data_IF_551199476738
#
_entry.id   IF_551199476738
#
_cell.length_a   1.000
_cell.length_b   1.000
_cell.length_c   1.000
_cell.angle_alpha   90.00
_cell.angle_beta   90.00
_cell.angle_gamma   90.00
#
_symmetry.space_group_name_H-M   'P 1'
#
loop_
_entity.id
_entity.type
_entity.pdbx_description
1 polymer ?
#
# COMPACT_ATOMS: atom_id res chain seq x y z
N UNK A 1 6.66 -8.99 -21.84
CA UNK A 1 7.54 -8.61 -21.84
C UNK A 1 8.55 -9.45 -22.69
N UNK A 2 9.07 -10.15 -22.27
CA UNK A 2 10.31 -11.26 -22.74
C UNK A 2 9.95 -11.20 -24.06
N UNK A 3 8.79 -11.86 -24.49
CA UNK A 3 9.14 -12.10 -26.10
C UNK A 3 9.67 -10.95 -26.96
N UNK A 4 9.13 -9.82 -26.57
CA UNK A 4 9.06 -8.89 -26.91
C UNK A 4 10.42 -7.87 -26.71
N UNK A 5 11.27 -8.32 -25.59
CA UNK A 5 12.68 -8.05 -25.65
C UNK A 5 13.46 -8.82 -26.38
N UNK A 6 13.11 -10.30 -26.40
CA UNK A 6 14.05 -11.39 -27.40
C UNK A 6 13.79 -10.89 -28.83
N UNK A 7 12.23 -11.04 -29.30
CA UNK A 7 12.42 -9.89 -30.26
C UNK A 7 13.61 -9.02 -31.08
N UNK A 8 13.35 -8.08 -30.13
CA UNK A 8 14.20 -6.67 -30.13
C UNK A 8 15.83 -7.46 -30.52
N UNK A 9 16.33 -7.86 -29.72
CA UNK A 9 17.33 -8.43 -28.90
C UNK A 9 17.40 -9.67 -29.29
N UNK A 10 17.99 -10.05 -30.57
CA UNK A 10 18.50 -11.72 -31.17
C UNK A 10 19.15 -12.54 -30.41
N UNK A 11 19.80 -11.46 -30.04
CA UNK A 11 21.59 -12.41 -29.77
C UNK A 11 21.26 -12.61 -28.44
N UNK A 12 19.99 -12.07 -27.08
CA UNK A 12 20.02 -11.79 -26.21
C UNK A 12 19.05 -13.45 -25.68
N UNK A 13 19.61 -13.94 -24.99
CA UNK A 13 18.54 -15.40 -24.56
C UNK A 13 18.24 -15.02 -22.93
N UNK A 14 16.99 -14.99 -22.71
CA UNK A 14 16.12 -14.52 -21.42
C UNK A 14 15.96 -15.90 -21.21
N UNK A 15 16.26 -16.76 -19.63
CA UNK A 15 15.63 -17.61 -19.06
C UNK A 15 14.91 -16.90 -17.61
N UNK A 16 13.17 -16.87 -17.98
CA UNK A 16 12.67 -16.91 -16.66
C UNK A 16 12.74 -18.07 -15.88
N UNK A 17 13.14 -17.17 -14.47
CA UNK A 17 13.32 -18.12 -13.11
C UNK A 17 11.86 -17.46 -12.47
N UNK A 18 10.69 -18.09 -12.32
CA UNK A 18 9.84 -17.30 -11.18
C UNK A 18 10.02 -17.61 -9.66
N UNK A 19 10.27 -16.69 -8.92
CA UNK A 19 10.13 -16.97 -7.32
C UNK A 19 9.19 -17.28 -6.98
N UNK A 20 8.60 -18.27 -6.26
CA UNK A 20 7.32 -18.78 -5.73
C UNK A 20 6.97 -17.93 -4.66
N UNK A 21 6.11 -17.26 -4.68
CA UNK A 21 5.31 -15.94 -3.61
C UNK A 21 4.57 -16.89 -2.38
N UNK A 22 4.56 -16.59 -1.24
CA UNK A 22 3.93 -17.66 -0.09
C UNK A 22 2.35 -16.41 0.30
N UNK A 23 1.30 -16.86 -0.79
CA UNK A 23 0.20 -16.18 -0.92
C UNK A 23 0.23 -14.90 -1.88
N UNK A 24 1.06 -15.18 -2.79
CA UNK A 24 1.17 -13.92 -3.31
C UNK A 24 2.33 -12.80 -2.93
N UNK A 25 2.63 -12.96 -1.74
CA UNK A 25 2.97 -11.95 -0.99
C UNK A 25 4.85 -11.86 -1.38
N UNK A 26 4.87 -10.60 -1.87
CA UNK A 26 6.36 -10.52 -2.27
C UNK A 26 6.93 -10.62 -1.27
N UNK A 27 7.07 -10.05 -0.32
CA UNK A 27 8.17 -9.86 0.96
C UNK A 27 8.73 -11.73 1.48
N UNK A 28 7.82 -12.77 0.81
CA UNK A 28 8.14 -13.85 0.69
C UNK A 28 9.31 -14.63 0.13
N UNK A 29 9.64 -13.70 -1.06
CA UNK A 29 10.81 -14.09 -1.87
C UNK A 29 12.04 -13.35 -1.63
N UNK A 30 12.18 -12.20 -0.69
CA UNK A 30 13.23 -12.20 -0.34
C UNK A 30 14.75 -13.07 0.34
N UNK A 31 13.80 -13.87 0.90
CA UNK A 31 15.00 -14.88 1.76
C UNK A 31 15.65 -16.11 0.86
N UNK A 32 14.34 -16.00 0.34
CA UNK A 32 15.01 -16.83 -1.09
C UNK A 32 15.55 -16.36 -2.04
N UNK A 33 15.79 -15.29 -2.28
CA UNK A 33 16.59 -14.64 -3.25
C UNK A 33 17.83 -14.51 -2.97
N UNK A 34 18.12 -14.10 -1.11
CA UNK A 34 19.32 -13.52 -1.01
C UNK A 34 19.84 -15.05 -0.29
N UNK A 35 18.96 -16.30 -0.33
CA UNK A 35 19.66 -17.51 -0.09
C UNK A 35 20.51 -18.03 -1.44
N UNK A 36 20.00 -17.66 -2.84
CA UNK A 36 20.29 -17.71 -3.82
C UNK A 36 21.02 -17.30 -4.23
N UNK A 37 21.08 -15.81 -3.61
CA UNK A 37 22.62 -14.52 -4.20
C UNK A 37 23.90 -15.56 -3.38
N UNK A 38 23.80 -16.32 -2.15
CA UNK A 38 24.45 -16.79 -1.11
C UNK A 38 25.35 -18.39 -1.66
N UNK A 39 24.34 -18.76 -2.81
CA UNK A 39 24.57 -19.81 -3.53
C UNK A 39 24.87 -20.09 -5.11
N UNK A 40 24.90 -18.24 -5.45
CA UNK A 40 25.84 -18.48 -6.73
C UNK A 40 24.82 -18.74 -7.52
N UNK A 41 23.43 -18.70 -7.25
CA UNK A 41 22.76 -19.06 -7.94
C UNK A 41 21.32 -17.80 -8.72
N UNK A 42 21.83 -17.05 -7.70
CA UNK A 42 20.74 -16.02 -8.08
C UNK A 42 20.95 -15.40 -9.30
N UNK A 43 19.84 -15.25 -10.28
CA UNK A 43 19.87 -14.62 -11.69
C UNK A 43 20.71 -13.33 -12.00
N UNK A 44 20.58 -12.93 -13.30
CA UNK A 44 21.29 -11.11 -13.38
C UNK A 44 20.37 -10.39 -13.11
N UNK A 45 19.20 -10.38 -13.81
CA UNK A 45 18.41 -9.65 -13.20
C UNK A 45 16.73 -9.98 -12.06
N UNK A 46 16.60 -8.85 -11.16
CA UNK A 46 16.08 -9.29 -10.27
C UNK A 46 14.78 -7.51 -9.66
N UNK A 47 14.21 -8.22 -9.24
CA UNK A 47 13.03 -6.81 -8.89
C UNK A 47 13.05 -7.19 -7.04
N UNK A 48 13.68 -6.02 -6.63
CA UNK A 48 14.07 -5.77 -5.15
C UNK A 48 13.55 -4.11 -4.75
N UNK A 49 12.50 -3.98 -4.04
CA UNK A 49 11.30 -3.44 -3.49
C UNK A 49 12.10 -2.48 -2.43
N UNK A 50 11.99 -0.95 -2.92
CA UNK A 50 12.55 -0.08 -2.17
C UNK A 50 11.68 0.35 -1.00
N UNK A 51 10.30 0.62 -0.78
CA UNK A 51 9.40 0.85 -0.08
C UNK A 51 9.41 -0.09 1.24
N UNK A 52 9.65 -1.42 1.62
CA UNK A 52 9.67 -2.18 2.62
C UNK A 52 11.64 -2.21 2.76
N UNK A 53 12.12 -1.70 2.23
CA UNK A 53 13.40 -1.37 2.80
C UNK A 53 14.57 -2.37 2.49
N UNK A 54 14.03 -3.56 1.10
CA UNK A 54 14.35 -4.56 0.54
C UNK A 54 15.91 -4.80 -0.35
N UNK A 55 15.63 -3.49 -1.33
CA UNK A 55 16.65 -2.87 -2.00
C UNK A 55 17.99 -2.38 -1.23
N UNK A 56 17.55 -1.46 -0.40
CA UNK A 56 18.63 -0.93 0.63
C UNK A 56 19.28 -2.31 1.78
N UNK A 57 18.95 -3.18 1.85
CA UNK A 57 19.65 -4.84 2.40
C UNK A 57 20.22 -5.39 1.74
N UNK A 58 19.71 -5.39 -0.34
CA UNK A 58 20.23 -5.81 -0.85
C UNK A 58 21.79 -5.55 -1.50
N UNK A 59 21.61 -3.79 -1.37
CA UNK A 59 22.46 -2.91 -1.63
C UNK A 59 23.51 -3.28 -0.53
N UNK A 60 23.54 -3.15 0.42
CA UNK A 60 24.47 -2.91 1.97
C UNK A 60 25.14 -4.54 1.89
N UNK A 61 23.97 -5.99 1.97
CA UNK A 61 24.62 -6.85 1.37
C UNK A 61 25.98 -7.18 0.13
N UNK A 62 25.60 -6.47 -1.06
CA UNK A 62 26.51 -6.40 -2.24
C UNK A 62 25.77 -7.61 -2.76
N UNK A 63 24.64 -7.81 -2.92
CA UNK A 63 23.85 -8.76 -3.79
C UNK A 63 23.44 -7.70 -5.18
N UNK A 64 23.41 -6.16 -5.28
CA UNK A 64 22.97 -5.78 -6.68
C UNK A 64 23.94 -4.68 -6.31
N UNK A 65 24.30 -4.47 -7.71
CA UNK A 65 24.99 -3.21 -8.02
C UNK A 65 24.53 -2.14 -8.46
N UNK A 66 25.46 -1.02 -7.99
CA UNK A 66 24.95 0.58 -8.63
C UNK A 66 24.49 0.12 -10.38
N UNK A 67 24.07 0.96 -10.82
CA UNK A 67 23.37 1.28 -12.19
C UNK A 67 23.66 2.61 -13.06
N UNK A 68 24.70 3.39 -12.20
CA UNK A 68 24.89 4.47 -12.73
C UNK A 68 25.78 4.47 -13.84
N UNK A 69 26.74 3.32 -13.76
CA UNK A 69 27.45 3.13 -15.50
C UNK A 69 26.82 3.14 -16.23
N UNK A 70 25.55 2.02 -16.02
CA UNK A 70 24.80 1.50 -17.12
C UNK A 70 23.78 2.99 -17.53
N UNK A 71 23.07 3.68 -17.06
CA UNK A 71 22.91 5.08 -17.09
C UNK A 71 23.23 5.94 -17.90
N UNK A 72 24.87 6.44 -17.58
CA UNK A 72 26.13 6.81 -18.24
C UNK A 72 26.20 6.37 -19.60
N UNK A 73 26.45 5.46 -19.51
CA UNK A 73 26.80 4.55 -21.23
C UNK A 73 25.61 4.61 -22.28
N UNK A 74 24.49 4.42 -21.94
CA UNK A 74 23.22 4.40 -22.76
C UNK A 74 22.39 5.57 -22.66
N UNK A 75 23.24 6.99 -22.20
CA UNK A 75 22.47 7.90 -21.89
C UNK A 75 21.02 8.12 -21.53
N UNK A 76 20.68 7.08 -20.46
CA UNK A 76 19.03 6.42 -20.68
C UNK A 76 17.88 8.05 -19.65
N UNK A 77 17.56 7.97 -20.17
CA UNK A 77 16.49 9.11 -19.96
C UNK A 77 16.04 8.92 -18.80
N UNK A 78 16.31 9.54 -17.65
CA UNK A 78 15.86 9.17 -16.14
C UNK A 78 14.18 9.85 -16.19
N UNK A 79 14.17 10.94 -16.88
CA UNK A 79 12.94 12.09 -16.69
C UNK A 79 11.82 11.02 -17.21
N UNK A 80 11.83 10.08 -17.81
CA UNK A 80 10.56 9.32 -18.48
C UNK A 80 9.91 8.59 -17.26
N UNK A 81 10.69 8.80 -15.94
CA UNK A 81 9.83 8.25 -14.99
C UNK A 81 8.94 8.93 -13.98
N UNK A 82 8.68 9.09 -13.13
CA UNK A 82 7.95 9.97 -12.08
C UNK A 82 8.93 10.11 -10.78
N UNK A 83 9.35 11.16 -10.44
CA UNK A 83 10.61 11.73 -9.49
C UNK A 83 10.98 10.62 -8.58
N UNK A 84 8.99 11.04 -7.74
CA UNK A 84 9.35 10.02 -6.67
C UNK A 84 9.88 8.08 -7.20
N UNK A 85 9.41 8.00 -8.01
CA UNK A 85 10.14 6.32 -7.97
C UNK A 85 11.43 6.17 -8.32
N UNK A 86 11.92 7.34 -9.29
CA UNK A 86 13.59 7.52 -9.11
C UNK A 86 13.99 7.91 -8.15
N UNK A 87 13.30 9.05 -7.22
CA UNK A 87 14.71 9.01 -5.68
C UNK A 87 14.33 8.17 -5.31
N UNK A 88 13.10 6.98 -5.14
CA UNK A 88 13.31 5.73 -4.32
C UNK A 88 14.31 4.82 -4.83
N UNK A 89 14.98 4.62 -5.80
CA UNK A 89 16.14 3.90 -6.00
C UNK A 89 17.36 4.60 -6.14
N UNK A 90 17.41 6.00 -5.52
CA UNK A 90 18.77 6.32 -5.03
C UNK A 90 18.96 6.24 -3.39
N UNK A 91 20.63 5.80 -3.07
CA UNK A 91 20.77 5.50 -1.98
C UNK A 91 22.48 6.02 -1.60
N UNK A 92 22.72 6.74 -0.54
CA UNK A 92 24.36 6.99 -0.43
C UNK A 92 24.66 7.20 -1.82
N UNK A 93 24.07 8.46 -2.22
CA UNK A 93 24.72 8.79 -3.67
C UNK A 93 24.73 7.58 -4.92
N UNK A 94 24.38 7.10 -4.70
CA UNK A 94 24.28 5.97 -6.21
C UNK A 94 22.78 5.59 -6.59
N UNK A 95 22.53 4.95 -7.45
CA UNK A 95 21.45 4.96 -8.25
C UNK A 95 21.45 2.64 -8.14
N UNK A 96 20.72 2.26 -7.24
CA UNK A 96 20.00 1.12 -7.35
C UNK A 96 19.56 0.24 -8.35
N UNK A 97 18.90 0.48 -8.97
CA UNK A 97 17.73 -0.01 -9.37
C UNK A 97 17.03 1.06 -10.65
N UNK A 98 16.06 0.38 -11.59
CA UNK A 98 15.13 1.48 -12.18
C UNK A 98 13.61 1.00 -12.01
N UNK A 99 12.71 2.11 -11.85
CA UNK A 99 11.18 1.14 -11.69
C UNK A 99 10.91 0.92 -12.83
N UNK A 100 10.44 -0.67 -12.10
CA UNK A 100 9.70 -1.62 -13.30
C UNK A 100 8.21 -1.43 -13.09
N UNK A 101 7.34 -0.91 -12.04
CA UNK A 101 5.91 -0.53 -11.80
C UNK A 101 6.43 0.65 -10.54
N UNK A 102 5.24 1.31 -10.10
CA UNK A 102 4.40 2.17 -9.56
C UNK A 102 3.74 1.91 -9.09
N UNK A 103 3.26 1.98 -7.54
CA UNK A 103 2.31 2.19 -6.53
C UNK A 103 2.46 3.18 -5.62
N UNK A 104 1.26 3.86 -5.43
CA UNK A 104 1.60 5.14 -4.57
C UNK A 104 0.46 4.69 -3.19
N UNK A 105 0.71 3.83 -2.53
CA UNK A 105 0.73 3.00 -1.30
C UNK A 105 -0.71 2.78 -0.90
N UNK A 106 -0.85 3.18 0.56
CA UNK A 106 -1.84 2.93 0.84
C UNK A 106 -2.93 4.29 0.94
N UNK A 107 -3.21 5.02 -0.15
CA UNK A 107 -3.43 6.80 -0.07
C UNK A 107 -5.04 7.08 -0.40
N UNK A 108 -5.83 6.46 0.21
CA UNK A 108 -7.88 6.45 0.72
C UNK A 108 -8.15 5.45 1.12
N UNK A 109 -9.10 5.32 0.40
CA UNK A 109 -9.95 4.82 1.24
C UNK A 109 -11.31 4.30 -0.53
N UNK A 110 -11.91 2.44 -0.35
CA UNK A 110 -13.04 2.23 -1.17
C UNK A 110 -14.00 2.30 -0.23
N UNK A 111 -15.19 2.57 -1.00
CA UNK A 111 -16.39 2.63 -0.17
C UNK A 111 -17.75 1.87 -1.52
N UNK A 112 -18.40 1.14 -0.41
CA UNK A 112 -19.55 0.62 -1.10
C UNK A 112 -20.84 1.36 -1.24
N UNK A 113 -20.73 2.07 -2.52
CA UNK A 113 -22.12 3.36 -2.56
C UNK A 113 -23.54 3.02 -2.05
N UNK A 114 -23.64 1.90 -2.37
CA UNK A 114 -25.18 1.69 -1.57
C UNK A 114 -25.28 1.16 -0.76
N UNK A 115 -23.95 0.76 -0.14
CA UNK A 115 -24.25 0.35 1.80
C UNK A 115 -24.03 1.49 2.60
N UNK A 116 -23.26 2.78 2.32
CA UNK A 116 -23.61 4.09 2.38
C UNK A 116 -24.95 4.89 2.21
N UNK A 117 -25.37 4.80 1.19
CA UNK A 117 -26.58 5.53 0.97
C UNK A 117 -27.76 4.97 1.74
N UNK A 118 -27.97 3.58 1.73
CA UNK A 118 -28.72 2.70 2.84
C UNK A 118 -28.42 2.98 4.54
N UNK A 119 -27.15 3.72 4.29
CA UNK A 119 -26.88 3.84 5.94
C UNK A 119 -26.79 5.21 6.18
N UNK A 120 -27.47 6.02 5.24
CA UNK A 120 -27.74 7.49 5.27
C UNK A 120 -26.36 8.07 5.16
N UNK A 121 -25.07 7.35 5.02
CA UNK A 121 -24.12 8.64 4.68
C UNK A 121 -23.83 8.54 3.73
N UNK A 122 -22.76 9.53 3.59
CA UNK A 122 -22.23 10.19 2.38
C UNK A 122 -20.66 11.02 2.29
N UNK A 123 -20.05 10.13 1.10
CA UNK A 123 -18.60 10.63 1.45
C UNK A 123 -18.56 12.04 1.11
N UNK A 124 -17.79 13.22 1.75
CA UNK A 124 -18.00 14.50 1.18
C UNK A 124 -16.57 14.80 -0.19
N UNK A 125 -17.06 15.59 -0.79
CA UNK A 125 -15.89 16.09 -1.74
C UNK A 125 -14.26 16.11 -1.09
N UNK A 126 -13.74 15.48 -1.69
CA UNK A 126 -12.26 15.35 -1.22
C UNK A 126 -11.55 16.30 -1.33
N UNK A 127 -11.89 17.62 -1.79
CA UNK A 127 -11.61 18.73 -1.83
C UNK A 127 -11.82 19.91 -0.59
N UNK A 128 -13.52 19.49 0.19
CA UNK A 128 -14.38 19.57 0.65
C UNK A 128 -13.68 19.68 2.33
N UNK A 129 -13.51 21.69 3.19
CA UNK A 129 -12.45 21.40 4.53
C UNK A 129 -13.27 20.14 5.55
N UNK A 130 -14.53 19.91 5.18
CA UNK A 130 -15.13 18.76 6.29
C UNK A 130 -14.52 17.51 5.81
N UNK A 131 -14.19 17.27 4.95
CA UNK A 131 -13.67 16.19 4.68
C UNK A 131 -12.49 15.67 5.67
N UNK A 132 -12.32 15.57 7.00
CA UNK A 132 -11.13 14.93 8.33
C UNK A 132 -11.34 13.60 8.53
N UNK A 133 -10.50 13.23 9.43
CA UNK A 133 -10.77 12.12 10.30
C UNK A 133 -11.28 11.91 10.97
N UNK A 134 -12.29 13.50 11.47
CA UNK A 134 -13.18 12.79 12.80
C UNK A 134 -14.79 12.69 11.47
N UNK A 135 -14.66 13.46 10.28
CA UNK A 135 -15.42 13.12 9.46
C UNK A 135 -15.65 11.48 9.00
N UNK A 136 -14.20 11.00 8.86
CA UNK A 136 -14.34 9.62 8.19
C UNK A 136 -14.81 8.53 9.53
N UNK A 137 -14.10 8.90 10.96
CA UNK A 137 -14.65 8.46 11.82
C UNK A 137 -16.47 8.10 11.94
N UNK A 138 -16.91 9.29 12.46
CA UNK A 138 -18.27 9.32 11.98
C UNK A 138 -19.31 8.61 11.17
N UNK A 139 -18.85 8.31 9.87
CA UNK A 139 -19.03 7.97 8.98
C UNK A 139 -18.83 6.18 8.31
N UNK A 140 -17.55 5.84 9.29
CA UNK A 140 -17.12 4.73 9.70
C UNK A 140 -18.47 4.03 10.66
N UNK A 141 -18.67 4.49 11.55
CA UNK A 141 -19.26 4.44 12.62
C UNK A 141 -20.85 4.28 12.20
N UNK A 142 -21.25 5.26 11.20
CA UNK A 142 -22.36 5.32 11.30
C UNK A 142 -22.51 3.76 10.14
N UNK A 143 -21.92 3.76 9.05
CA UNK A 143 -22.45 2.51 8.41
C UNK A 143 -22.10 1.36 9.32
N UNK A 144 -21.04 1.13 9.86
CA UNK A 144 -20.99 0.08 10.47
C UNK A 144 -22.40 -0.28 11.82
N UNK A 145 -22.94 0.87 12.57
CA UNK A 145 -23.99 0.29 13.27
C UNK A 145 -24.94 0.07 11.82
N UNK A 146 -25.00 0.68 10.76
CA UNK A 146 -26.24 0.09 10.00
C UNK A 146 -25.62 -1.79 9.56
N UNK A 147 -24.77 -1.70 9.85
CA UNK A 147 -24.06 -3.08 8.61
C UNK A 147 -24.04 -4.35 10.26
N UNK A 148 -24.75 -4.00 11.36
CA UNK A 148 -24.97 -4.58 12.36
C UNK A 148 -25.68 -5.98 11.89
N UNK A 149 -26.79 -5.55 11.22
CA UNK A 149 -27.95 -6.22 11.05
C UNK A 149 -27.56 -7.31 10.22
N UNK A 150 -26.52 -6.95 9.63
CA UNK A 150 -25.71 -8.82 8.70
C UNK A 150 -24.61 -8.92 8.76
N UNK A 151 -24.06 -8.69 10.55
CA UNK A 151 -22.99 -8.91 11.05
C UNK A 151 -21.72 -8.55 9.72
N UNK A 152 -22.13 -7.43 9.20
CA UNK A 152 -20.80 -6.40 8.66
C UNK A 152 -20.11 -5.56 9.25
N UNK A 153 -19.06 -4.99 9.21
CA UNK A 153 -18.33 -3.81 9.28
C UNK A 153 -18.52 -2.64 8.67
N UNK A 154 -18.32 -1.73 9.34
CA UNK A 154 -18.64 -0.05 8.85
C UNK A 154 -16.77 -0.06 8.11
N UNK A 155 -15.71 -0.68 8.58
CA UNK A 155 -14.06 -0.12 8.04
C UNK A 155 -13.38 -1.15 8.34
N UNK A 156 -12.54 -1.78 7.25
CA UNK A 156 -11.03 -2.31 7.42
C UNK A 156 -10.31 -1.63 7.16
N UNK A 157 -9.23 -1.63 7.81
CA UNK A 157 -8.09 -0.84 7.86
C UNK A 157 -6.46 -1.94 7.45
N UNK A 158 -5.56 -1.58 7.14
CA UNK A 158 -4.21 -2.22 6.79
C UNK A 158 -3.43 -2.30 7.70
N UNK A 159 -3.98 -2.08 8.99
CA UNK A 159 -3.32 -2.19 10.36
C UNK A 159 -3.51 -3.73 10.50
N UNK A 160 -2.06 -4.33 10.99
CA UNK A 160 -1.18 -3.54 11.55
C UNK A 160 0.17 -3.35 11.26
N UNK A 161 -0.08 -3.51 9.32
CA UNK A 161 1.03 -3.27 8.45
C UNK A 161 1.54 -1.97 8.99
N UNK A 162 2.99 -1.86 8.67
CA UNK A 162 4.29 -1.05 8.32
C UNK A 162 3.52 0.49 7.28
N UNK A 163 2.66 -0.11 6.48
CA UNK A 163 2.26 1.54 5.29
C UNK A 163 1.09 1.79 6.26
N UNK A 164 -0.12 0.63 6.60
CA UNK A 164 -0.96 1.38 7.65
C UNK A 164 -0.72 1.98 8.73
N UNK A 165 0.19 1.44 9.55
CA UNK A 165 0.62 2.15 10.52
C UNK A 165 1.35 3.65 9.85
N UNK A 166 2.29 3.81 8.76
CA UNK A 166 2.70 5.28 8.31
C UNK A 166 1.39 6.11 8.22
N UNK A 167 0.80 5.90 7.11
CA UNK A 167 -0.57 6.52 6.73
C UNK A 167 -1.44 7.02 7.81
N UNK A 168 -1.82 6.35 8.94
CA UNK A 168 -2.09 6.60 9.93
C UNK A 168 -1.63 7.74 10.72
N UNK A 169 -0.70 7.45 11.34
CA UNK A 169 0.10 8.51 12.02
C UNK A 169 0.24 9.76 11.33
N UNK A 170 0.64 9.81 10.14
CA UNK A 170 0.61 10.82 9.13
C UNK A 170 -0.57 11.48 9.20
N UNK A 171 -1.90 11.02 9.34
CA UNK A 171 -3.18 11.32 9.06
C UNK A 171 -2.98 12.26 10.46
N UNK A 172 -2.48 11.90 11.72
CA UNK A 172 -2.67 12.45 12.91
C UNK A 172 -1.35 13.76 12.96
N UNK A 173 -0.96 14.05 12.26
CA UNK A 173 0.34 14.91 11.80
C UNK A 173 1.95 14.30 12.50
N UNK A 174 1.93 13.18 12.02
CA UNK A 174 2.98 12.70 13.13
C UNK A 174 3.65 11.70 12.18
N UNK A 175 5.02 10.92 12.90
CA UNK A 175 5.34 9.92 11.77
C UNK A 175 5.53 8.83 12.43
N UNK A 176 6.08 7.98 11.98
CA UNK A 176 6.74 6.27 12.89
C UNK A 176 8.28 6.27 13.31
N UNK A 177 8.79 7.01 12.47
CA UNK A 177 10.02 7.82 12.37
C UNK A 177 10.52 9.33 12.74
N UNK A 178 11.29 9.64 13.33
CA UNK A 178 11.70 11.32 13.49
C UNK A 178 12.69 11.52 11.93
N UNK A 179 12.48 12.79 11.80
CA UNK A 179 12.85 13.44 10.17
C UNK A 179 13.75 12.66 9.71
N UNK A 180 15.11 12.55 10.38
CA UNK A 180 16.45 12.17 10.46
C UNK A 180 16.17 10.28 10.36
N UNK A 181 14.95 10.08 10.21
CA UNK A 181 14.82 8.34 10.47
C UNK A 181 15.71 7.48 11.79
N UNK A 182 16.45 7.96 12.41
CA UNK A 182 17.01 7.45 13.84
C UNK A 182 16.25 7.33 15.01
N UNK A 183 14.95 7.79 15.49
CA UNK A 183 13.90 7.01 15.66
C UNK A 183 12.62 6.84 15.81
N UNK A 184 12.36 6.30 16.79
CA UNK A 184 11.31 5.67 16.52
C UNK A 184 10.29 7.04 17.04
N UNK A 185 9.03 7.28 16.96
CA UNK A 185 8.08 8.32 17.39
C UNK A 185 6.91 8.34 17.38
N UNK A 186 6.41 6.71 18.07
CA UNK A 186 4.92 6.05 17.59
C UNK A 186 4.88 6.15 19.27
N UNK A 187 5.22 6.83 19.58
CA UNK A 187 4.34 6.76 21.52
C UNK A 187 4.72 8.91 21.66
N UNK A 188 4.95 9.83 20.52
CA UNK A 188 4.37 11.10 20.57
C UNK A 188 2.60 11.65 20.34
N UNK A 189 2.45 12.82 20.57
CA UNK A 189 1.17 12.86 21.08
C UNK A 189 0.26 12.60 19.78
N UNK A 190 0.48 13.09 18.57
CA UNK A 190 0.08 12.89 17.00
C UNK A 190 -0.10 11.28 16.88
N UNK A 191 0.98 10.63 17.10
CA UNK A 191 1.14 9.33 16.80
C UNK A 191 -0.23 8.06 17.75
N UNK A 192 0.01 8.79 19.30
CA UNK A 192 -1.28 7.95 19.96
C UNK A 192 -2.34 8.96 19.47
N UNK A 193 -2.51 9.71 19.49
CA UNK A 193 -4.15 10.40 18.60
C UNK A 193 -4.42 9.15 17.42
N UNK A 194 -3.83 8.86 16.31
CA UNK A 194 -4.09 7.90 15.36
C UNK A 194 -4.56 6.50 16.04
N UNK A 195 -3.54 6.35 16.81
CA UNK A 195 -3.91 4.95 17.63
C UNK A 195 -5.29 4.82 18.37
N UNK A 196 -5.24 5.84 19.30
CA UNK A 196 -6.91 5.85 19.60
C UNK A 196 -7.51 6.32 18.81
N UNK A 197 -7.83 6.75 17.57
CA UNK A 197 -8.85 6.65 16.84
C UNK A 197 -8.70 5.44 16.29
N UNK A 198 -8.11 4.82 15.74
CA UNK A 198 -8.00 3.13 15.56
C UNK A 198 -8.74 2.24 16.65
N UNK A 199 -8.03 2.35 17.86
CA UNK A 199 -8.71 1.64 18.86
C UNK A 199 -10.30 2.05 19.34
N UNK A 200 -10.81 2.96 19.12
CA UNK A 200 -12.30 3.46 19.40
C UNK A 200 -12.68 2.78 18.69
N UNK A 201 -12.60 3.15 17.33
CA UNK A 201 -13.44 2.29 15.74
C UNK A 201 -13.47 0.62 16.28
N UNK A 202 -12.42 0.20 16.68
CA UNK A 202 -12.26 -1.16 16.88
C UNK A 202 -12.86 -2.13 17.81
N UNK A 203 -12.82 -0.93 19.17
CA UNK A 203 -13.35 -1.48 20.89
C UNK A 203 -13.94 -0.94 21.43
N UNK A 204 -14.15 0.07 21.27
CA UNK A 204 -15.74 0.88 21.30
C UNK A 204 -16.77 0.88 20.64
N UNK A 205 -16.13 1.16 19.72
CA UNK A 205 -17.86 1.26 18.83
C UNK A 205 -17.89 0.00 18.00
N UNK A 206 -17.21 -0.79 17.67
CA UNK A 206 -16.92 -2.31 17.47
C UNK A 206 -17.41 -2.66 15.63
N UNK A 207 -17.11 -1.72 15.29
CA UNK A 207 -17.41 -1.27 13.58
C UNK A 207 -16.22 -1.54 12.72
N UNK A 208 -14.70 -2.03 13.10
CA UNK A 208 -13.93 -2.81 12.24
C UNK A 208 -13.80 -4.10 11.82
N UNK A 209 -13.67 -4.56 10.73
CA UNK A 209 -12.94 -6.03 10.39
C UNK A 209 -11.35 -5.94 10.50
N UNK A 210 -11.01 -6.80 11.58
CA UNK A 210 -9.33 -7.05 12.36
C UNK A 210 -9.46 -8.30 12.03
N UNK A 211 -8.53 -8.80 12.15
CA UNK A 211 -7.82 -10.44 11.61
C UNK A 211 -8.65 -11.07 12.54
N UNK A 212 -8.46 -10.71 14.23
CA UNK A 212 -9.63 -11.74 15.36
C UNK A 212 -10.70 -11.61 15.09
N UNK A 213 -11.78 -11.13 14.15
CA UNK A 213 -12.89 -10.97 13.95
C UNK A 213 -13.50 -10.83 12.24
N UNK A 214 -12.43 -11.88 11.91
CA UNK A 214 -12.64 -11.74 10.17
C UNK A 214 -12.51 -13.52 9.82
N UNK A 215 -13.15 -14.10 9.12
CA UNK A 215 -13.16 -15.44 8.56
C UNK A 215 -11.08 -15.46 7.93
N UNK A 216 -10.71 -16.76 8.30
CA UNK A 216 -9.36 -16.88 8.43
C UNK A 216 -8.95 -16.96 6.64
N UNK A 217 -10.08 -17.61 5.82
CA UNK A 217 -9.95 -18.10 4.64
C UNK A 217 -10.66 -17.30 3.45
N UNK A 218 -10.91 -16.01 3.93
CA UNK A 218 -11.64 -14.89 3.35
C UNK A 218 -10.60 -13.44 3.68
N UNK A 219 -10.64 -12.65 2.46
CA UNK A 219 -9.67 -11.55 2.30
C UNK A 219 -10.51 -10.78 2.42
N UNK A 220 -10.18 -9.38 2.95
CA UNK A 220 -10.60 -8.35 3.38
C UNK A 220 -11.35 -7.44 1.83
N UNK A 221 -10.51 -8.06 0.61
CA UNK A 221 -11.30 -7.19 -0.28
C UNK A 221 -12.23 -8.16 -0.84
N UNK A 222 -12.22 -9.45 -0.53
CA UNK A 222 -13.33 -10.47 -1.28
C UNK A 222 -14.80 -10.08 -0.08
N UNK A 223 -14.56 -9.75 1.20
CA UNK A 223 -15.71 -9.17 1.95
C UNK A 223 -16.34 -7.76 1.68
N UNK A 224 -15.03 -7.50 1.06
CA UNK A 224 -15.72 -6.00 0.08
C UNK A 224 -16.72 -6.13 -0.58
N UNK A 225 -16.24 -6.84 -1.43
CA UNK A 225 -16.90 -7.40 -2.86
C UNK A 225 -18.50 -7.62 -2.51
N UNK A 226 -18.35 -9.08 -1.18
CA UNK A 226 -19.48 -9.17 -0.37
C UNK A 226 -20.27 -8.91 0.24
N UNK A 227 -20.21 -7.49 0.14
CA UNK A 227 -20.84 -6.38 1.13
C UNK A 227 -20.78 -6.37 2.52
N UNK A 228 -19.65 -7.09 2.89
CA UNK A 228 -19.80 -7.56 4.65
C UNK A 228 -18.65 -6.37 5.01
N UNK A 229 -18.11 -5.45 4.65
CA UNK A 229 -17.49 -4.38 4.95
C UNK A 229 -18.08 -2.91 3.95
N UNK A 230 -18.25 -1.89 4.20
CA UNK A 230 -18.76 -0.77 3.95
C UNK A 230 -17.40 0.37 3.28
N UNK A 231 -16.50 0.12 3.57
CA UNK A 231 -15.45 1.25 3.62
C UNK A 231 -14.04 0.66 4.00
N UNK A 232 -12.86 0.35 2.71
CA UNK A 232 -11.73 -0.42 3.23
C UNK A 232 -11.06 0.67 2.91
N UNK A 233 -9.94 0.93 3.50
CA UNK A 233 -8.64 1.34 3.48
C UNK A 233 -7.56 0.78 2.24
N UNK A 234 -7.29 1.98 1.26
CA UNK A 234 -7.05 0.87 0.12
C UNK A 234 -6.53 2.03 -0.57
N UNK A 235 -5.21 1.90 -1.58
CA UNK A 235 -4.80 2.14 -2.63
C UNK A 235 -5.12 2.04 -3.84
N UNK A 236 -4.89 3.12 -4.68
CA UNK A 236 -5.05 3.07 -6.35
C UNK A 236 -4.96 1.19 -6.77
N UNK A 237 -3.63 0.60 -6.85
CA UNK A 237 -3.88 -1.04 -6.59
C UNK A 237 -5.50 -1.68 -6.52
N UNK A 238 -6.40 -1.12 -5.11
CA UNK A 238 -7.43 -1.92 -4.55
C UNK A 238 -8.15 -1.78 -5.19
N UNK A 239 -8.46 -0.29 -6.20
CA UNK A 239 -9.67 -0.08 -7.64
C UNK A 239 -9.42 -1.34 -8.08
N UNK A 240 -8.05 -1.51 -8.77
CA UNK A 240 -8.04 -2.70 -10.12
C UNK A 240 -8.13 -4.13 -9.40
N UNK A 241 -7.65 -4.51 -7.97
CA UNK A 241 -8.07 -5.93 -7.34
C UNK A 241 -9.81 -6.16 -6.96
N UNK A 242 -10.46 -5.32 -6.41
CA UNK A 242 -11.89 -4.96 -6.52
C UNK A 242 -12.44 -5.23 -7.80
N UNK A 243 -12.09 -4.53 -8.37
CA UNK A 243 -12.60 -5.00 -9.60
C UNK A 243 -11.98 -6.41 -10.49
N UNK A 244 -11.17 -7.18 -10.18
CA UNK A 244 -10.78 -8.21 -10.92
C UNK A 244 -11.69 -9.42 -9.92
N UNK A 245 -12.04 -8.81 -8.11
CA UNK A 245 -12.90 -10.06 -7.87
C UNK A 245 -14.16 -9.53 -8.11
N UNK A 246 -14.96 -8.46 -8.51
CA UNK A 246 -16.37 -8.33 -9.31
C UNK A 246 -16.29 -8.17 -10.32
N UNK A 247 -16.60 -9.76 -10.97
CA UNK A 247 -16.60 -10.01 -12.16
C UNK A 247 -17.70 -9.71 -12.18
N UNK A 248 -18.87 -9.87 -11.76
CA UNK A 248 -20.44 -9.63 -12.18
C UNK A 248 -21.03 -8.32 -12.20
N UNK A 249 -19.82 -7.25 -11.50
CA UNK A 249 -20.19 -5.60 -11.95
C UNK A 249 -21.35 -5.78 -10.59
N UNK A 250 -21.90 -6.46 -10.01
CA UNK A 250 -22.81 -6.43 -9.01
C UNK A 250 -22.44 -5.09 -8.09
N UNK A 251 -21.54 -5.45 -7.43
CA UNK A 251 -20.93 -3.92 -6.60
C UNK A 251 -20.48 -2.91 -7.19
N UNK A 252 -21.21 -1.64 -6.44
CA UNK A 252 -20.97 -0.47 -7.15
C UNK A 252 -20.05 0.60 -6.05
N UNK A 253 -18.92 0.55 -6.38
CA UNK A 253 -17.90 1.54 -5.15
C UNK A 253 -16.94 2.60 -6.39
N UNK A 254 -16.73 3.37 -5.01
CA UNK A 254 -16.06 4.86 -5.57
C UNK A 254 -14.58 4.80 -4.54
N UNK A 255 -13.48 5.55 -5.12
CA UNK A 255 -12.32 6.00 -4.33
C UNK A 255 -12.53 6.98 -3.53
N UNK A 256 -11.72 7.41 -2.51
CA UNK A 256 -11.68 8.81 -2.01
C UNK A 256 -9.97 8.70 -1.28
N UNK A 257 -9.30 9.91 -1.79
CA UNK A 257 -8.16 9.85 -1.03
C UNK A 257 -8.27 10.22 0.70
N UNK A 258 -7.21 10.09 1.77
CA UNK A 258 -7.53 10.16 2.44
C UNK A 258 -7.55 11.83 2.60
N UNK A 259 -8.42 12.12 3.88
CA UNK A 259 -8.24 14.19 4.22
C UNK A 259 -6.92 14.26 4.50
N UNK A 260 -6.60 15.68 4.02
CA UNK A 260 -5.34 16.32 4.23
C UNK A 260 -5.56 16.64 5.75
N UNK A 261 -3.65 16.96 5.81
CA UNK A 261 -3.22 17.24 7.25
C UNK A 261 -3.19 18.54 7.36
N UNK A 262 -2.97 18.96 8.35
CA UNK A 262 -3.00 20.44 8.83
C UNK A 262 -1.82 21.21 7.44
N UNK A 263 -1.13 20.52 7.43
CA UNK A 263 0.08 21.05 6.47
C UNK A 263 -0.49 21.41 4.80
N UNK A 264 -1.87 20.68 4.55
CA UNK A 264 -2.31 20.77 3.48
C UNK A 264 -1.73 19.39 2.46
N UNK A 265 -0.83 18.46 2.65
CA UNK A 265 -0.33 17.38 2.08
C UNK A 265 -1.30 16.30 3.09
N UNK A 266 -1.56 15.08 1.84
CA UNK A 266 -2.36 13.93 2.28
C UNK A 266 -0.64 13.24 3.28
N UNK A 267 -1.74 12.63 4.11
CA UNK A 267 -0.96 11.30 5.08
C UNK A 267 -0.23 10.54 3.83
N UNK A 268 -0.23 10.19 2.37
CA UNK A 268 0.70 9.28 1.68
C UNK A 268 1.96 10.44 1.22
N UNK A 269 1.66 11.31 1.52
CA UNK A 269 2.94 12.23 0.96
C UNK A 269 3.93 12.96 2.52
#
# INVERSE_FOLDING_TARGET
MIKTFTEKNPNIKVEYRPIALDNGNQQSAYPKMLAAAQAGTLGDLHAWDPSHWQMYQAAKRKVIAPVDELIARDKYDLGQFYKPFIDYQKWQGKTWGLPSWGWTGQDGFLYNTQILEAAGATMPDPKSPDWTMAKLYEIAVKVGKYMEKSQGFGLWTTLPSSTGTTALTRAFNSDKFSEDGKKAILTEAGAKEGMRWMYDLANKEKVVAHAGNMPKDISADQMFVNGQIGITHQGSLGVFNINKLNKDGSLKFKSILFPKRKDGKRPSE
#
